data_IF_425567617234
#
_entry.id   IF_425567617234
#
_cell.length_a   1.000
_cell.length_b   1.000
_cell.length_c   1.000
_cell.angle_alpha   90.00
_cell.angle_beta   90.00
_cell.angle_gamma   90.00
#
_symmetry.space_group_name_H-M   'P 1'
#
loop_
_entity.id
_entity.type
_entity.pdbx_description
1 polymer ?
#
# COMPACT_ATOMS: atom_id res chain seq x y z
N UNK A 1 75.46 -16.29 7.86
CA UNK A 1 74.23 -16.15 8.47
C UNK A 1 73.23 -14.85 8.43
N UNK A 2 73.97 -13.55 8.84
CA UNK A 2 73.38 -12.11 8.14
C UNK A 2 72.51 -11.85 7.44
N UNK A 3 73.13 -12.24 6.17
CA UNK A 3 72.64 -11.85 5.06
C UNK A 3 71.61 -12.67 4.68
N UNK A 4 70.96 -13.96 5.36
CA UNK A 4 69.72 -14.26 5.37
C UNK A 4 68.95 -14.19 5.56
N UNK A 5 69.30 -13.67 7.10
CA UNK A 5 68.32 -13.33 8.02
C UNK A 5 67.71 -11.72 7.21
N UNK A 6 68.39 -11.10 7.29
CA UNK A 6 68.45 -9.78 6.35
C UNK A 6 67.53 -10.31 5.15
N UNK A 7 67.30 -11.03 4.41
CA UNK A 7 66.62 -11.36 3.18
C UNK A 7 65.19 -11.66 4.00
N UNK A 8 65.36 -12.28 4.97
CA UNK A 8 64.20 -12.81 5.60
C UNK A 8 63.02 -11.48 6.18
N UNK A 9 63.87 -10.86 6.88
CA UNK A 9 63.21 -9.64 7.71
C UNK A 9 63.01 -8.50 5.91
N UNK A 10 63.59 -8.41 5.11
CA UNK A 10 62.82 -7.59 3.84
C UNK A 10 62.07 -8.04 3.33
N UNK A 11 61.56 -9.71 3.26
CA UNK A 11 60.66 -10.17 3.11
C UNK A 11 59.36 -9.97 3.76
N UNK A 12 59.55 -10.26 5.14
CA UNK A 12 58.33 -9.85 5.93
C UNK A 12 57.59 -8.50 6.25
N UNK A 13 58.97 -7.59 5.78
CA UNK A 13 58.41 -5.67 5.83
C UNK A 13 57.73 -5.73 4.49
N UNK A 14 58.21 -6.75 3.14
CA UNK A 14 57.24 -6.26 2.07
C UNK A 14 56.20 -7.20 2.16
N UNK A 15 55.77 -8.04 3.15
CA UNK A 15 54.65 -8.42 2.94
C UNK A 15 53.68 -7.48 3.89
N UNK A 16 54.22 -7.33 5.17
CA UNK A 16 53.20 -6.15 6.13
C UNK A 16 52.84 -5.03 5.38
N UNK A 17 53.62 -4.71 4.52
CA UNK A 17 53.42 -3.36 3.24
C UNK A 17 52.81 -3.42 2.63
N UNK A 18 52.47 -4.47 1.51
CA UNK A 18 51.06 -5.42 0.94
C UNK A 18 50.32 -5.00 1.91
N UNK A 19 49.79 -6.09 2.93
CA UNK A 19 48.48 -6.04 3.90
C UNK A 19 48.31 -4.80 4.11
N UNK A 20 49.09 -3.74 4.74
CA UNK A 20 48.91 -2.37 4.77
C UNK A 20 48.26 -1.40 3.88
N UNK A 21 49.01 -1.64 2.76
CA UNK A 21 48.36 -1.38 1.08
C UNK A 21 46.78 -2.04 0.89
N UNK A 22 46.63 -3.19 1.01
CA UNK A 22 45.46 -3.72 0.95
C UNK A 22 44.38 -3.06 1.81
N UNK A 23 44.11 -3.02 3.27
CA UNK A 23 43.71 -2.34 3.93
C UNK A 23 43.53 -1.03 3.61
N UNK A 24 44.62 0.14 3.30
CA UNK A 24 44.51 1.41 2.84
C UNK A 24 43.79 1.23 1.81
N UNK A 25 43.85 0.81 0.52
CA UNK A 25 42.82 0.65 -0.60
C UNK A 25 41.77 0.73 -0.30
N UNK A 26 41.57 -0.53 0.65
CA UNK A 26 39.92 -0.73 0.59
C UNK A 26 39.00 0.34 1.46
N UNK A 27 40.04 0.70 2.81
CA UNK A 27 39.70 2.53 3.07
C UNK A 27 39.22 3.14 2.24
N UNK A 28 40.05 3.32 1.10
CA UNK A 28 40.02 4.37 -0.01
C UNK A 28 38.44 4.30 -0.61
N UNK A 29 38.34 2.94 -1.13
CA UNK A 29 37.09 2.64 -2.06
C UNK A 29 35.83 2.82 -0.82
N UNK A 30 35.91 2.50 0.33
CA UNK A 30 35.24 2.79 1.22
C UNK A 30 34.00 4.25 1.40
N UNK A 31 35.49 4.83 1.87
CA UNK A 31 35.45 6.33 1.99
C UNK A 31 34.73 6.97 0.68
N UNK A 32 34.92 6.61 -1.04
CA UNK A 32 34.28 7.64 -1.97
C UNK A 32 32.94 6.44 -1.86
N UNK A 33 32.85 5.97 -1.21
CA UNK A 33 31.33 5.16 -1.24
C UNK A 33 30.60 5.43 -0.69
N UNK A 34 31.15 5.99 0.47
CA UNK A 34 30.06 6.62 1.67
C UNK A 34 30.08 8.17 1.01
N UNK A 35 30.74 8.72 0.68
CA UNK A 35 30.83 10.07 0.22
C UNK A 35 29.58 10.47 -1.02
N UNK A 36 30.02 9.49 -2.30
CA UNK A 36 28.94 9.04 -3.26
C UNK A 36 27.78 8.74 -2.78
N UNK A 37 26.87 8.09 -2.04
CA UNK A 37 25.98 7.74 -0.81
C UNK A 37 25.36 9.13 -0.57
N UNK A 38 26.25 9.73 0.26
CA UNK A 38 25.64 10.78 0.89
C UNK A 38 25.80 12.21 0.16
N UNK A 39 26.28 12.03 -0.58
CA UNK A 39 25.44 13.22 -2.00
C UNK A 39 24.70 12.40 -2.80
N UNK A 40 24.39 11.36 -2.91
CA UNK A 40 22.81 11.53 -3.48
C UNK A 40 21.93 11.40 -2.22
N UNK A 41 21.80 11.15 -1.11
CA UNK A 41 21.09 11.82 -0.13
C UNK A 41 21.01 13.13 0.11
N UNK A 42 22.06 13.60 -0.29
CA UNK A 42 21.81 15.19 -0.45
C UNK A 42 20.72 15.71 -1.41
N UNK A 43 21.23 14.95 -2.72
CA UNK A 43 20.30 15.43 -3.89
C UNK A 43 18.93 14.83 -3.80
N UNK A 44 18.84 13.80 -2.82
CA UNK A 44 17.21 12.98 -2.90
C UNK A 44 16.68 14.05 -1.98
N UNK A 45 17.16 14.97 -1.07
CA UNK A 45 16.47 15.83 -0.12
C UNK A 45 16.10 17.30 -0.96
N UNK A 46 17.29 17.46 -1.82
CA UNK A 46 16.82 18.71 -3.02
C UNK A 46 15.90 18.37 -3.65
N UNK A 47 15.53 17.75 -4.29
CA UNK A 47 14.96 16.56 -5.48
C UNK A 47 13.35 16.97 -4.37
N UNK A 48 13.10 16.67 -2.91
CA UNK A 48 12.34 16.61 -2.28
C UNK A 48 11.89 17.86 -2.33
N UNK A 49 12.80 19.22 -1.92
CA UNK A 49 11.86 20.25 -1.80
C UNK A 49 11.66 20.49 -3.01
N UNK A 50 12.12 20.66 -3.76
CA UNK A 50 11.46 20.98 -5.04
C UNK A 50 10.22 19.83 -5.71
N UNK A 51 9.75 18.75 -5.45
CA UNK A 51 8.12 18.54 -5.10
C UNK A 51 7.45 19.73 -4.77
N UNK A 52 6.57 20.25 -5.63
CA UNK A 52 5.62 21.09 -5.80
C UNK A 52 4.46 20.49 -5.81
N UNK A 53 3.18 21.00 -5.15
CA UNK A 53 1.99 20.38 -5.16
C UNK A 53 1.00 21.28 -4.70
N UNK A 54 -0.16 22.10 -5.52
CA UNK A 54 -1.00 22.93 -5.25
C UNK A 54 0.21 24.21 -4.26
N UNK A 55 -0.24 24.41 -3.30
CA UNK A 55 0.98 25.52 -2.56
C UNK A 55 1.46 24.84 -1.54
N UNK A 56 1.75 23.66 -1.47
CA UNK A 56 2.67 23.21 -0.92
C UNK A 56 3.78 22.63 -1.67
N UNK A 57 5.17 22.40 -0.69
CA UNK A 57 6.48 22.11 -1.11
C UNK A 57 7.19 20.87 -0.40
N UNK A 58 8.03 20.40 -0.78
CA UNK A 58 8.91 19.37 0.45
C UNK A 58 7.61 17.92 0.43
N UNK A 59 7.65 17.49 1.82
CA UNK A 59 6.64 16.74 2.55
C UNK A 59 5.45 16.89 2.69
N UNK A 60 5.36 17.91 2.56
CA UNK A 60 4.06 18.76 2.92
C UNK A 60 3.30 18.38 1.30
N UNK A 61 3.67 18.47 0.02
CA UNK A 61 3.05 18.32 -1.16
C UNK A 61 3.22 16.84 -1.70
N UNK A 62 3.93 15.81 -0.51
CA UNK A 62 3.74 14.29 -0.88
C UNK A 62 2.64 13.96 -0.15
N UNK A 63 2.46 14.79 1.03
CA UNK A 63 1.24 14.59 2.47
C UNK A 63 -0.13 14.56 1.98
N UNK A 64 -0.09 15.89 1.06
CA UNK A 64 -1.36 16.39 0.29
C UNK A 64 -1.56 15.37 -0.74
N UNK A 65 -0.65 14.76 -1.64
CA UNK A 65 -0.99 14.07 -2.73
C UNK A 65 -1.09 12.59 -2.16
N UNK A 66 -0.99 12.20 -1.18
CA UNK A 66 -1.01 11.20 -0.29
C UNK A 66 -2.77 11.00 0.02
N UNK A 67 -3.24 12.36 0.83
CA UNK A 67 -4.58 12.47 0.89
C UNK A 67 -5.65 12.59 0.02
N UNK A 68 -5.23 13.05 -1.24
CA UNK A 68 -5.38 12.60 -2.26
C UNK A 68 -6.14 12.07 -2.96
N UNK A 69 -4.89 10.93 -2.76
CA UNK A 69 -5.33 9.52 -3.39
C UNK A 69 -5.68 8.95 -2.38
N UNK A 70 -5.91 8.64 -1.04
CA UNK A 70 -6.76 8.50 -0.22
C UNK A 70 -8.39 9.25 -0.96
N UNK A 71 -8.62 10.49 -0.62
CA UNK A 71 -10.15 10.89 -1.16
C UNK A 71 -10.57 10.57 -2.13
N UNK A 72 -9.79 10.44 -3.11
CA UNK A 72 -10.41 10.10 -4.27
C UNK A 72 -11.02 8.56 -4.50
N UNK A 73 -10.55 7.55 -3.16
CA UNK A 73 -10.56 6.26 -3.18
C UNK A 73 -12.09 6.74 -2.47
N UNK A 74 -12.65 7.06 -1.70
CA UNK A 74 -14.01 7.63 -1.11
C UNK A 74 -14.87 7.93 -2.02
N UNK A 75 -14.46 8.95 -2.85
CA UNK A 75 -15.26 9.29 -3.56
C UNK A 75 -15.73 8.60 -4.54
N UNK A 76 -14.64 7.83 -5.44
CA UNK A 76 -15.07 7.07 -6.62
C UNK A 76 -15.58 5.70 -6.08
N UNK A 77 -15.23 5.04 -4.93
CA UNK A 77 -15.81 3.73 -4.39
C UNK A 77 -17.37 3.88 -4.19
N UNK A 78 -17.94 5.16 -3.92
CA UNK A 78 -19.44 5.87 -3.99
C UNK A 78 -19.57 5.61 -5.41
N UNK A 79 -19.35 5.96 -6.39
CA UNK A 79 -20.03 6.36 -7.62
C UNK A 79 -19.89 4.88 -8.29
N UNK A 80 -18.46 4.17 -8.32
CA UNK A 80 -18.51 2.75 -8.56
C UNK A 80 -19.42 1.76 -7.73
N UNK A 81 -19.56 1.77 -6.69
CA UNK A 81 -20.20 1.29 -5.93
C UNK A 81 -22.08 1.46 -6.07
N UNK A 82 -22.12 2.96 -6.48
CA UNK A 82 -24.00 3.15 -6.69
C UNK A 82 -24.07 2.39 -8.37
N UNK A 83 -22.87 2.19 -9.36
CA UNK A 83 -23.00 1.77 -10.15
C UNK A 83 -22.99 -0.06 -9.85
N UNK A 84 -22.08 -0.70 -9.07
CA UNK A 84 -22.04 -1.91 -8.90
C UNK A 84 -23.61 -2.23 -8.33
N UNK A 85 -23.94 -1.42 -7.24
CA UNK A 85 -25.10 -1.73 -6.72
C UNK A 85 -26.45 -2.06 -7.62
N UNK A 86 -26.31 -0.91 -8.61
CA UNK A 86 -27.49 -0.56 -9.84
C UNK A 86 -27.63 -1.92 -10.89
N UNK A 87 -26.37 -2.27 -11.39
CA UNK A 87 -26.34 -3.66 -11.98
C UNK A 87 -26.17 -4.72 -11.29
N UNK A 88 -26.48 -4.97 -10.00
CA UNK A 88 -26.92 -6.42 -9.27
C UNK A 88 -28.10 -6.62 -9.60
N UNK A 89 -28.30 -8.13 -9.56
CA UNK A 89 -29.79 -8.69 -9.46
C UNK A 89 -30.32 -8.17 -8.07
N UNK A 90 -31.47 -8.69 -8.09
CA UNK A 90 -32.47 -8.40 -6.40
C UNK A 90 -31.97 -9.22 -5.21
N UNK A 91 -31.62 -10.56 -5.67
CA UNK A 91 -31.12 -11.97 -5.07
C UNK A 91 -29.65 -11.35 -4.52
N UNK A 92 -28.65 -10.78 -5.35
CA UNK A 92 -27.79 -10.79 -4.30
C UNK A 92 -27.44 -9.06 -3.87
N UNK A 93 -27.94 -8.38 -3.98
CA UNK A 93 -28.70 -6.93 -3.13
C UNK A 93 -29.00 -7.81 -1.56
N UNK A 94 -30.44 -8.52 -1.91
CA UNK A 94 -31.05 -8.80 -0.91
C UNK A 94 -29.79 -9.92 -0.05
N UNK A 95 -28.83 -10.86 -0.67
CA UNK A 95 -27.56 -11.89 0.18
C UNK A 95 -26.50 -10.68 0.48
N UNK A 96 -26.35 -9.45 -0.03
CA UNK A 96 -25.54 -8.60 0.86
C UNK A 96 -26.12 -7.63 2.27
N UNK A 97 -27.57 -7.60 2.05
CA UNK A 97 -28.23 -7.12 3.30
C UNK A 97 -28.42 -7.85 4.19
N UNK A 98 -28.84 -9.30 4.06
CA UNK A 98 -28.55 -10.47 4.99
C UNK A 98 -26.98 -10.44 5.55
N UNK A 99 -25.96 -10.59 5.11
CA UNK A 99 -24.85 -10.58 5.15
C UNK A 99 -24.67 -9.76 6.31
N UNK A 100 -24.76 -8.41 5.96
CA UNK A 100 -24.63 -7.51 7.21
C UNK A 100 -25.47 -7.11 8.27
N UNK A 101 -26.47 -7.68 7.84
CA UNK A 101 -27.62 -8.23 9.30
C UNK A 101 -26.89 -8.67 9.91
N UNK A 102 -26.30 -10.47 9.35
CA UNK A 102 -24.99 -11.26 10.58
C UNK A 102 -24.70 -10.62 11.26
N UNK A 103 -23.40 -9.66 10.59
CA UNK A 103 -22.43 -9.43 10.94
C UNK A 103 -22.75 -8.21 12.32
N UNK A 104 -24.13 -7.82 12.45
CA UNK A 104 -24.50 -6.56 13.31
C UNK A 104 -25.01 -7.89 14.82
N UNK A 105 -24.55 -9.17 14.65
CA UNK A 105 -25.19 -9.99 15.40
C UNK A 105 -23.84 -10.77 16.58
N UNK A 106 -22.53 -9.83 17.10
CA UNK A 106 -22.03 -9.87 18.57
C UNK A 106 -22.54 -8.89 19.35
N UNK A 107 -23.44 -9.33 20.23
CA UNK A 107 -22.75 -9.69 21.88
C UNK A 107 -23.97 -10.58 22.17
N UNK A 108 -24.02 -11.54 22.58
CA UNK A 108 -24.61 -12.30 23.40
C UNK A 108 -25.23 -12.13 24.74
N UNK A 109 -26.35 -11.78 24.80
CA UNK A 109 -27.33 -11.49 26.34
C UNK A 109 -28.08 -10.79 26.26
N UNK A 110 -28.98 -10.05 25.00
CA UNK A 110 -30.11 -9.81 25.16
C UNK A 110 -31.20 -10.27 24.11
N UNK A 111 -31.54 -11.28 24.46
CA UNK A 111 -31.40 -12.46 22.99
C UNK A 111 -33.51 -11.97 23.86
N UNK A 112 -34.03 -11.29 24.54
CA UNK A 112 -35.47 -11.86 24.51
C UNK A 112 -36.23 -10.98 24.62
N UNK A 113 -35.80 -8.98 24.79
CA UNK A 113 -36.99 -7.85 24.55
C UNK A 113 -36.76 -6.87 23.68
N UNK A 114 -36.39 -7.04 22.68
CA UNK A 114 -36.67 -6.38 21.30
C UNK A 114 -37.06 -7.04 20.26
N UNK A 115 -37.24 -7.87 19.97
CA UNK A 115 -37.98 -8.85 18.61
C UNK A 115 -39.66 -8.62 18.77
N UNK A 116 -40.37 -6.68 18.88
CA UNK A 116 -41.54 -7.02 18.29
C UNK A 116 -41.51 -5.82 17.25
N UNK A 117 -40.73 -5.26 16.63
CA UNK A 117 -40.67 -4.90 15.51
C UNK A 117 -40.37 -5.59 13.72
N UNK A 118 -40.62 -7.42 14.13
CA UNK A 118 -40.90 -7.91 13.28
C UNK A 118 -41.53 -8.95 13.00
N UNK A 119 -43.25 -8.72 12.79
CA UNK A 119 -44.11 -9.64 12.04
C UNK A 119 -44.62 -8.21 10.85
N UNK A 120 -44.15 -8.19 9.92
CA UNK A 120 -45.15 -9.03 8.74
C UNK A 120 -44.39 -9.76 7.45
N UNK A 121 -43.09 -9.49 7.68
CA UNK A 121 -42.21 -10.13 6.32
C UNK A 121 -41.95 -11.72 6.31
N UNK A 122 -42.04 -12.44 7.76
CA UNK A 122 -40.60 -13.75 7.66
C UNK A 122 -42.01 -14.75 7.19
N UNK A 123 -42.99 -14.96 7.55
CA UNK A 123 -44.02 -16.15 7.34
C UNK A 123 -44.44 -15.25 5.32
N UNK A 124 -43.86 -14.27 5.09
CA UNK A 124 -44.18 -13.81 3.72
C UNK A 124 -43.23 -14.57 2.81
N UNK A 125 -41.82 -13.89 3.32
CA UNK A 125 -40.89 -14.66 2.71
C UNK A 125 -40.51 -15.86 2.52
N UNK A 126 -41.26 -16.95 3.37
CA UNK A 126 -41.26 -18.13 3.73
C UNK A 126 -42.38 -18.98 2.30
N UNK A 127 -43.57 -18.18 2.46
CA UNK A 127 -44.83 -18.01 1.89
C UNK A 127 -44.31 -17.90 0.44
N UNK A 128 -43.77 -16.93 -0.37
CA UNK A 128 -43.33 -16.75 -1.56
C UNK A 128 -42.44 -17.40 -2.04
N UNK A 129 -41.47 -18.36 -1.23
CA UNK A 129 -40.17 -19.12 -2.03
C UNK A 129 -41.49 -19.99 -2.24
N UNK A 130 -42.15 -20.16 -1.49
CA UNK A 130 -42.60 -21.83 -1.94
C UNK A 130 -44.11 -21.50 -3.06
N UNK A 131 -44.90 -20.26 -2.79
CA UNK A 131 -45.94 -20.13 -3.59
C UNK A 131 -45.68 -19.56 -5.30
N UNK A 132 -44.05 -18.74 -5.48
CA UNK A 132 -43.81 -18.80 -6.56
C UNK A 132 -43.07 -19.65 -7.82
N UNK A 133 -43.38 -20.61 -7.36
CA UNK A 133 -42.63 -22.28 -8.16
C UNK A 133 -44.56 -22.39 -9.02
N UNK A 134 -45.59 -22.37 -8.55
CA UNK A 134 -46.83 -22.69 -8.96
C UNK A 134 -48.05 -21.96 -9.84
N UNK A 135 -47.53 -20.86 -9.65
CA UNK A 135 -49.07 -20.10 -9.91
C UNK A 135 -49.04 -18.70 -11.21
N UNK A 136 -47.66 -19.12 -11.60
CA UNK A 136 -47.38 -18.03 -12.96
C UNK A 136 -48.33 -16.46 -13.33
N UNK A 137 -47.72 -15.84 -11.60
CA UNK A 137 -48.43 -14.38 -11.66
C UNK A 137 -47.14 -13.70 -11.06
N UNK A 138 -46.48 -12.38 -11.66
CA UNK A 138 -46.36 -11.43 -11.62
C UNK A 138 -45.38 -10.52 -12.31
N UNK A 139 -45.94 -9.12 -12.63
CA UNK A 139 -45.22 -7.91 -12.85
C UNK A 139 -46.48 -7.02 -13.10
N UNK A 140 -46.07 -5.59 -12.91
CA UNK A 140 -45.12 -4.78 -12.41
C UNK A 140 -45.90 -3.43 -12.00
N UNK A 141 -45.72 -3.11 -10.68
CA UNK A 141 -45.91 -1.85 -9.90
C UNK A 141 -45.30 -1.78 -9.53
N UNK A 142 -43.76 -0.73 -10.25
CA UNK A 142 -42.38 0.17 -9.43
C UNK A 142 -42.74 0.37 -7.90
N UNK A 143 -44.01 0.83 -7.63
CA UNK A 143 -43.77 2.01 -5.91
C UNK A 143 -43.64 0.76 -5.19
N UNK A 144 -43.21 -0.47 -5.32
CA UNK A 144 -42.62 -0.83 -3.76
C UNK A 144 -40.92 -0.79 -3.55
N UNK A 145 -40.47 -0.73 -5.41
CA UNK A 145 -39.01 -0.58 -5.06
C UNK A 145 -38.25 0.53 -4.93
N UNK A 146 -39.25 1.98 -5.54
CA UNK A 146 -38.96 3.17 -4.87
C UNK A 146 -38.89 3.41 -3.53
N UNK A 147 -39.74 2.90 -2.66
CA UNK A 147 -40.05 3.15 -1.04
C UNK A 147 -39.37 2.45 -0.30
N UNK A 148 -38.19 1.15 -0.67
CA UNK A 148 -37.82 0.23 -0.15
C UNK A 148 -36.27 1.50 -0.25
N UNK A 149 -36.14 1.82 -1.44
CA UNK A 149 -34.92 2.19 -2.23
C UNK A 149 -34.57 3.53 -1.32
N UNK A 150 -35.97 4.15 -1.20
CA UNK A 150 -35.81 5.58 -0.41
C UNK A 150 -35.69 5.39 1.26
N UNK A 151 -36.20 4.32 1.47
CA UNK A 151 -35.67 3.71 2.90
C UNK A 151 -34.52 3.30 2.99
N UNK A 152 -33.74 2.96 2.69
CA UNK A 152 -32.63 2.07 2.52
C UNK A 152 -31.68 3.11 2.89
N UNK A 153 -31.61 4.06 1.79
CA UNK A 153 -31.06 5.46 1.33
C UNK A 153 -30.97 6.18 2.52
N UNK A 154 -31.91 6.28 3.25
CA UNK A 154 -32.15 7.36 4.47
C UNK A 154 -31.65 6.66 5.79
N UNK A 155 -31.99 5.60 5.90
CA UNK A 155 -31.07 4.26 6.65
C UNK A 155 -29.62 4.79 6.43
N UNK A 156 -29.20 3.81 5.72
CA UNK A 156 -27.95 4.48 5.68
C UNK A 156 -27.21 5.50 5.55
N UNK A 157 -28.02 6.77 5.31
CA UNK A 157 -27.45 7.93 5.80
C UNK A 157 -27.59 8.66 6.94
N UNK A 158 -28.50 8.20 7.84
CA UNK A 158 -28.29 8.29 9.64
C UNK A 158 -28.05 7.97 10.43
N UNK A 159 -27.48 6.92 9.91
CA UNK A 159 -26.43 6.03 10.75
C UNK A 159 -24.95 6.82 10.76
N UNK A 160 -24.43 7.01 11.13
CA UNK A 160 -22.56 6.87 11.29
C UNK A 160 -21.88 6.39 10.11
N UNK A 161 -22.05 6.84 8.72
CA UNK A 161 -21.00 6.44 7.36
C UNK A 161 -20.04 6.47 7.57
N UNK A 162 -19.43 6.86 9.10
CA UNK A 162 -17.93 6.52 9.45
C UNK A 162 -17.17 4.57 9.55
N UNK A 163 -18.88 4.16 10.13
CA UNK A 163 -18.47 2.75 10.31
C UNK A 163 -18.57 1.60 9.69
N UNK A 164 -19.48 2.23 8.37
CA UNK A 164 -20.01 1.35 7.04
C UNK A 164 -18.49 1.72 5.75
N UNK A 165 -18.19 2.28 6.05
CA UNK A 165 -16.96 2.19 4.83
C UNK A 165 -15.89 1.38 5.12
N UNK A 166 -16.21 0.22 6.11
CA UNK A 166 -14.98 -1.01 6.04
C UNK A 166 -15.94 -1.91 5.36
N UNK A 167 -16.75 -2.60 5.39
CA UNK A 167 -17.48 -3.66 4.87
C UNK A 167 -18.58 -3.75 3.74
N UNK A 168 -18.34 -2.59 2.81
CA UNK A 168 -19.28 -2.48 1.64
C UNK A 168 -18.36 -2.85 0.49
N UNK A 169 -18.11 -4.39 0.13
CA UNK A 169 -17.53 -4.47 -1.45
C UNK A 169 -17.43 -4.01 -2.97
N UNK A 170 -16.66 -3.17 -2.63
CA UNK A 170 -15.98 -2.53 -3.90
C UNK A 170 -14.78 -4.07 -3.83
N UNK A 171 -14.76 -4.35 -4.76
CA UNK A 171 -13.75 -5.20 -5.14
C UNK A 171 -12.00 -4.58 -4.56
N UNK A 172 -11.73 -4.33 -3.21
CA UNK A 172 -10.80 -3.91 -2.83
C UNK A 172 -9.99 -5.23 -2.83
N UNK A 173 -10.13 -6.26 -3.23
CA UNK A 173 -8.99 -7.34 -2.94
C UNK A 173 -8.62 -7.41 -4.15
N UNK A 174 -9.17 -7.03 -5.87
CA UNK A 174 -8.82 -6.62 -6.55
C UNK A 174 -7.97 -6.29 -6.93
N UNK A 175 -6.65 -6.93 -7.45
CA UNK A 175 -5.63 -6.53 -7.63
C UNK A 175 -5.47 -5.40 -9.19
N UNK A 176 -6.05 -6.26 -10.34
CA UNK A 176 -6.45 -5.25 -11.22
C UNK A 176 -7.11 -3.63 -11.42
N UNK A 177 -7.73 -3.65 -10.38
CA UNK A 177 -8.75 -2.80 -9.82
C UNK A 177 -7.78 -1.28 -9.12
N UNK A 178 -7.41 -2.01 -8.25
CA UNK A 178 -5.95 -1.41 -7.41
C UNK A 178 -4.46 -0.96 -8.51
N UNK A 179 -4.42 -1.34 -9.32
CA UNK A 179 -3.52 -1.07 -9.98
C UNK A 179 -3.87 0.06 -10.98
N UNK A 180 -5.31 0.27 -11.25
CA UNK A 180 -5.91 0.73 -12.43
C UNK A 180 -6.20 2.21 -11.80
N UNK A 181 -6.27 1.89 -10.51
CA UNK A 181 -6.78 2.99 -9.67
C UNK A 181 -5.32 3.92 -9.31
N UNK A 182 -4.35 3.26 -8.76
CA UNK A 182 -2.73 3.76 -8.34
C UNK A 182 -2.73 4.23 -10.01
N UNK A 183 -2.59 4.04 -10.83
CA UNK A 183 -1.92 4.34 -12.92
C UNK A 183 -3.04 5.33 -12.97
N UNK A 184 -4.07 5.51 -12.59
CA UNK A 184 -4.62 6.84 -13.04
C UNK A 184 -4.11 8.34 -11.96
N UNK A 185 -4.26 7.80 -10.71
CA UNK A 185 -3.37 8.96 -9.56
C UNK A 185 -2.44 9.24 -10.18
N UNK A 186 -1.49 8.27 -9.93
CA UNK A 186 -0.21 8.37 -10.70
C UNK A 186 0.19 8.91 -11.92
N UNK A 187 -0.09 8.84 -13.10
CA UNK A 187 -0.15 9.39 -14.40
C UNK A 187 -0.85 10.93 -14.69
N UNK A 188 -1.41 11.12 -13.32
CA UNK A 188 -1.83 12.88 -12.74
C UNK A 188 -0.94 13.47 -11.87
N UNK A 189 0.24 12.73 -11.31
CA UNK A 189 1.17 13.24 -10.42
C UNK A 189 2.22 13.30 -10.59
N UNK A 190 2.69 12.10 -11.55
CA UNK A 190 4.30 11.77 -12.45
C UNK A 190 5.35 12.91 -12.15
N UNK A 191 4.86 14.42 -13.03
CA UNK A 191 5.35 15.00 -13.11
C UNK A 191 5.92 16.08 -11.83
N UNK A 192 5.20 15.17 -11.03
CA UNK A 192 5.32 16.13 -9.50
C UNK A 192 6.14 15.23 -8.30
N UNK A 193 6.01 14.12 -8.66
CA UNK A 193 6.64 12.68 -7.56
C UNK A 193 7.18 11.76 -8.40
N UNK A 194 7.04 11.93 -9.59
CA UNK A 194 8.26 10.49 -10.67
C UNK A 194 9.78 10.77 -10.54
N UNK A 195 10.34 11.96 -10.17
CA UNK A 195 11.46 12.23 -10.40
C UNK A 195 12.39 12.07 -8.95
N UNK A 196 11.29 12.21 -7.84
CA UNK A 196 11.65 11.69 -6.52
C UNK A 196 12.17 10.15 -6.33
N UNK A 197 10.80 9.17 -6.98
CA UNK A 197 10.81 8.18 -7.17
C UNK A 197 12.09 7.16 -7.54
N UNK A 198 12.46 8.04 -8.75
CA UNK A 198 13.77 7.54 -9.68
C UNK A 198 14.80 7.82 -8.84
N UNK A 199 14.56 9.12 -7.95
CA UNK A 199 16.15 9.17 -7.58
C UNK A 199 16.19 8.00 -6.41
N UNK A 200 15.45 7.91 -5.92
CA UNK A 200 15.30 6.81 -4.44
C UNK A 200 15.40 5.30 -5.33
N UNK A 201 15.21 4.90 -5.99
CA UNK A 201 15.47 4.02 -6.94
C UNK A 201 17.36 3.62 -7.08
N UNK A 202 17.56 4.56 -7.81
CA UNK A 202 18.89 4.96 -8.09
C UNK A 202 19.43 4.66 -7.17
N UNK A 203 19.60 5.37 -5.55
CA UNK A 203 20.67 5.43 -4.28
C UNK A 203 20.32 3.64 -3.72
N UNK A 204 18.80 3.15 -4.16
CA UNK A 204 19.37 1.66 -3.29
C UNK A 204 19.88 0.98 -4.32
N UNK A 205 20.00 1.40 -5.74
CA UNK A 205 20.51 0.51 -6.69
C UNK A 205 22.04 0.53 -6.89
N UNK A 206 22.32 2.02 -6.41
CA UNK A 206 24.05 1.98 -6.19
C UNK A 206 24.61 1.12 -5.26
N UNK A 207 23.74 1.29 -3.22
CA UNK A 207 23.99 0.27 -2.48
C UNK A 207 23.70 -1.17 -3.08
N UNK A 208 22.37 -1.44 -3.85
CA UNK A 208 23.06 -3.42 -4.44
C UNK A 208 24.01 -3.33 -5.20
N UNK A 209 24.29 -2.81 -5.98
CA UNK A 209 24.99 -2.99 -7.27
C UNK A 209 26.69 -3.04 -6.25
N UNK A 210 26.89 -2.26 -5.21
CA UNK A 210 28.29 -2.36 -4.96
C UNK A 210 29.09 -3.47 -4.16
N UNK A 211 30.17 -3.62 -4.20
CA UNK A 211 30.90 -4.82 -3.43
C UNK A 211 30.95 -4.68 -1.72
N UNK A 212 30.08 -4.18 -1.32
CA UNK A 212 29.80 -4.21 0.09
C UNK A 212 29.65 -5.05 0.51
N UNK A 213 29.72 -5.57 2.09
CA UNK A 213 29.19 -6.73 2.78
C UNK A 213 27.52 -6.64 2.82
N UNK A 214 27.10 -7.78 2.64
CA UNK A 214 25.56 -7.38 3.32
C UNK A 214 24.92 -6.97 3.96
N UNK A 215 25.91 -7.34 5.12
CA UNK A 215 25.68 -6.03 6.25
C UNK A 215 25.55 -4.69 6.49
N UNK A 216 26.89 -4.34 5.33
CA UNK A 216 26.88 -2.92 5.71
C UNK A 216 25.51 -2.63 4.88
N UNK A 217 25.51 -3.43 3.30
CA UNK A 217 24.10 -2.70 2.70
C UNK A 217 23.45 -2.55 3.18
N UNK A 218 22.73 -3.58 4.12
CA UNK A 218 21.26 -3.33 4.98
C UNK A 218 21.67 -2.16 5.86
N UNK A 219 23.20 -1.67 6.31
CA UNK A 219 22.90 -0.39 7.10
C UNK A 219 22.60 0.67 6.13
N UNK A 220 23.25 0.63 4.84
CA UNK A 220 22.94 1.82 3.88
C UNK A 220 21.91 2.02 3.46
N UNK A 221 20.73 0.77 3.61
CA UNK A 221 19.19 1.04 3.54
C UNK A 221 18.73 1.25 4.22
N UNK A 222 18.85 1.02 5.66
CA UNK A 222 18.57 1.54 6.88
C UNK A 222 18.78 2.98 7.08
N UNK A 223 19.74 3.91 6.66
CA UNK A 223 20.56 5.10 6.67
C UNK A 223 18.89 5.87 5.65
N UNK A 224 19.42 5.82 4.26
CA UNK A 224 18.13 5.66 3.30
C UNK A 224 16.80 5.99 3.87
N UNK A 225 16.16 4.97 4.15
CA UNK A 225 15.11 4.87 4.51
C UNK A 225 14.29 5.61 5.77
N UNK A 226 15.73 6.00 6.64
CA UNK A 226 15.56 6.79 8.03
C UNK A 226 15.01 8.46 7.16
N UNK A 227 15.56 8.88 6.26
CA UNK A 227 15.38 9.78 5.95
C UNK A 227 14.00 10.25 5.38
N UNK A 228 12.62 9.11 5.40
CA UNK A 228 11.74 9.20 4.35
C UNK A 228 10.50 9.38 5.61
N UNK A 229 9.55 10.14 5.94
CA UNK A 229 8.19 9.86 6.43
C UNK A 229 8.02 9.11 5.98
N UNK A 230 6.48 8.80 7.02
CA UNK A 230 5.41 7.69 6.63
C UNK A 230 5.15 7.71 5.00
N UNK A 231 4.10 8.76 4.83
CA UNK A 231 3.67 9.26 3.74
C UNK A 231 4.70 8.83 2.35
N UNK A 232 6.11 9.01 2.79
CA UNK A 232 6.85 9.18 1.66
C UNK A 232 7.00 7.50 1.44
N UNK A 233 7.37 7.08 2.58
CA UNK A 233 7.50 5.26 2.85
C UNK A 233 6.40 4.71 1.91
N UNK A 234 4.37 4.74 2.17
CA UNK A 234 3.66 4.35 1.64
C UNK A 234 3.70 5.02 0.12
N UNK A 235 3.59 5.83 0.05
CA UNK A 235 3.39 6.35 -1.68
C UNK A 235 4.78 5.36 -2.35
N UNK A 236 5.81 5.38 -1.92
CA UNK A 236 6.59 4.69 -2.53
C UNK A 236 6.02 2.98 -2.53
N UNK A 237 5.41 2.60 -1.55
CA UNK A 237 5.51 1.13 -1.63
C UNK A 237 3.62 0.64 -2.23
N UNK A 238 3.39 2.14 -2.56
CA UNK A 238 2.37 1.93 -3.80
C UNK A 238 2.46 2.02 -5.53
N UNK A 239 3.73 2.96 -5.28
CA UNK A 239 4.53 2.85 -6.39
C UNK A 239 4.77 1.78 -7.16
N UNK A 240 5.58 1.42 -6.14
CA UNK A 240 6.64 -0.50 -6.99
C UNK A 240 5.23 -1.04 -6.76
N UNK A 241 4.30 -1.35 -6.06
CA UNK A 241 3.89 -2.91 -6.26
C UNK A 241 2.39 -2.02 -7.35
N UNK A 242 1.75 -0.96 -7.67
CA UNK A 242 0.76 -0.69 -8.62
C UNK A 242 0.82 0.15 -9.87
N UNK A 243 2.26 0.37 -10.02
CA UNK A 243 2.31 1.29 -11.46
C UNK A 243 3.43 0.41 -12.29
N UNK A 244 3.29 0.25 -13.18
CA UNK A 244 4.59 -0.21 -14.40
C UNK A 244 5.63 0.67 -14.12
N UNK A 245 5.58 2.15 -13.90
CA UNK A 245 7.11 2.44 -13.46
C UNK A 245 7.84 2.42 -12.11
N UNK A 246 6.91 1.51 -11.62
CA UNK A 246 7.70 1.42 -10.23
C UNK A 246 8.28 -0.32 -10.18
N UNK A 247 7.76 -1.23 -11.28
CA UNK A 247 8.33 -2.65 -11.18
C UNK A 247 9.57 -2.50 -10.96
N UNK A 248 10.39 -1.73 -11.97
CA UNK A 248 12.20 -1.83 -12.13
C UNK A 248 12.50 -1.80 -10.65
N UNK A 249 12.11 -0.82 -9.28
CA UNK A 249 12.35 -0.80 -8.26
C UNK A 249 11.60 -1.76 -7.20
N UNK A 250 10.37 -2.42 -7.79
CA UNK A 250 10.22 -3.92 -6.99
C UNK A 250 11.26 -5.24 -7.02
N UNK A 251 11.28 -5.39 -8.07
CA UNK A 251 12.21 -5.91 -8.89
C UNK A 251 13.35 -5.88 -8.39
N UNK A 252 14.14 -5.31 -8.20
CA UNK A 252 15.58 -4.87 -7.35
C UNK A 252 15.69 -4.99 -5.96
N UNK A 253 14.49 -5.10 -4.73
CA UNK A 253 13.84 -5.18 -4.22
C UNK A 253 14.21 -6.52 -3.71
N UNK A 254 13.37 -7.18 -4.55
CA UNK A 254 13.24 -8.73 -4.75
C UNK A 254 13.52 -9.61 -4.72
N UNK A 255 14.94 -9.23 -6.03
CA UNK A 255 16.12 -9.92 -6.45
C UNK A 255 17.42 -9.86 -5.39
N UNK A 256 16.97 -8.56 -5.34
CA UNK A 256 18.17 -8.65 -4.08
C UNK A 256 18.24 -8.87 -2.65
N UNK A 257 17.25 -8.96 -2.33
CA UNK A 257 16.83 -9.31 -0.54
C UNK A 257 16.94 -8.25 0.00
N UNK A 258 16.26 -7.49 -0.01
CA UNK A 258 16.70 -5.71 0.05
C UNK A 258 14.61 -5.47 0.72
N UNK A 259 14.93 -5.50 1.94
CA UNK A 259 14.11 -5.30 3.21
C UNK A 259 14.36 -3.69 3.49
N UNK A 260 13.65 -3.35 2.45
CA UNK A 260 13.28 -1.22 2.57
C UNK A 260 12.45 -0.99 3.02
N UNK A 261 10.91 -2.02 3.66
CA UNK A 261 10.20 -1.48 4.37
C UNK A 261 10.15 -1.96 5.67
N UNK A 262 10.86 -3.06 6.31
CA UNK A 262 10.82 -3.74 7.67
C UNK A 262 9.10 -3.67 8.28
N UNK A 263 9.77 -2.89 9.77
CA UNK A 263 8.37 -3.20 10.40
C UNK A 263 7.67 -1.31 10.67
N UNK A 264 7.80 -0.59 10.03
CA UNK A 264 7.89 0.76 9.51
C UNK A 264 6.29 1.30 8.80
N UNK A 265 6.04 0.07 8.02
CA UNK A 265 4.46 0.29 7.08
C UNK A 265 3.76 -0.31 8.63
N UNK A 266 2.70 0.41 9.08
CA UNK A 266 1.53 0.50 9.87
C UNK A 266 0.20 -0.21 8.77
N UNK A 267 -0.18 -1.63 8.42
CA UNK A 267 -1.81 -1.21 7.55
C UNK A 267 -2.74 -0.29 8.07
N UNK A 268 -2.88 0.48 9.17
CA UNK A 268 -3.61 1.21 9.21
C UNK A 268 -3.51 2.10 8.77
N UNK A 269 -2.40 2.46 8.09
CA UNK A 269 -1.96 3.87 7.48
C UNK A 269 -2.05 3.27 5.87
N UNK A 270 -2.48 2.86 5.65
CA UNK A 270 -2.98 2.44 3.81
C UNK A 270 -3.81 2.97 3.54
N UNK A 271 -3.79 3.13 2.27
CA UNK A 271 -5.22 3.34 1.17
C UNK A 271 -6.10 2.14 1.18
N UNK A 272 -5.62 1.36 0.95
CA UNK A 272 -6.30 -0.21 0.90
C UNK A 272 -6.01 -0.75 2.22
N UNK A 273 -6.96 -0.46 3.40
CA UNK A 273 -6.70 -1.43 4.49
C UNK A 273 -6.89 -2.68 4.38
N UNK A 274 -6.55 -3.56 5.43
CA UNK A 274 -7.17 -4.91 5.30
C UNK A 274 -6.45 -5.74 4.64
N UNK A 275 -5.70 -5.12 3.34
CA UNK A 275 -5.47 -6.66 2.32
C UNK A 275 -4.11 -5.71 1.54
N UNK A 276 -3.29 -6.29 2.23
CA UNK A 276 -1.86 -5.70 0.95
C UNK A 276 -0.90 -6.70 0.69
N UNK A 277 -1.20 -7.74 -0.11
CA UNK A 277 -0.91 -8.79 -0.75
C UNK A 277 0.90 -8.50 -0.61
N UNK A 278 1.43 -7.74 -0.99
CA UNK A 278 2.85 -7.28 -1.33
C UNK A 278 3.60 -7.28 -0.21
N UNK A 279 3.05 -6.56 0.69
CA UNK A 279 3.59 -6.25 2.35
C UNK A 279 4.13 -7.28 3.03
N UNK A 280 3.62 -8.49 3.24
CA UNK A 280 4.30 -9.77 3.97
C UNK A 280 5.68 -10.19 2.76
N UNK A 281 5.33 -9.97 1.79
CA UNK A 281 6.43 -10.39 0.93
C UNK A 281 7.51 -9.17 1.06
N UNK A 282 7.42 -7.67 0.76
CA UNK A 282 8.14 -6.68 0.83
C UNK A 282 9.07 -6.43 2.10
N UNK A 283 7.95 -7.22 3.37
CA UNK A 283 8.50 -6.60 4.83
C UNK A 283 9.39 -7.89 5.26
N UNK A 284 9.38 -9.53 5.04
CA UNK A 284 9.78 -10.33 4.78
C UNK A 284 11.10 -11.10 4.37
N UNK A 285 11.23 -10.14 3.29
CA UNK A 285 12.55 -10.70 1.97
C UNK A 285 13.87 -10.51 3.35
#
# INVERSE_FOLDING_TARGET
MMQKDELKLQREELSKTTKEFEVTNNTMKKQAFDSTFFNLISLQNDILKEVTFKNKSGRDAIEQLFIIFQTNISTKSRDEFEIYISNLDDLMKIRILYFELEKLKLDSESYYMEINIFSEALPTLIAKYELLNEHGIWSPDGKFYNKLNNNLTRYLMDKDYINLEYNLYVPIDDIGWRQNYYEKFYSSSVNTIGHYFRNLYRIVKFIVESDLKETEKKTYVGILRAQLSTSELIMLYYNICYSSKGEKFYNLLIENKVNFFQEHLNEVDFVFKNNCPFLDELINI
#
